data_IF_894493378673
#
_entry.id   IF_894493378673
#
_cell.length_a   1.000
_cell.length_b   1.000
_cell.length_c   1.000
_cell.angle_alpha   90.00
_cell.angle_beta   90.00
_cell.angle_gamma   90.00
#
_symmetry.space_group_name_H-M   'P 1'
#
loop_
_entity.id
_entity.type
_entity.pdbx_description
1 polymer ?
#
# COMPACT_ATOMS: atom_id res chain seq x y z
N UNK A 1 4.70 -10.24 9.35
CA UNK A 1 5.71 -9.28 9.98
C UNK A 1 7.49 -10.33 9.83
N UNK A 2 7.86 -10.79 10.81
CA UNK A 2 9.12 -11.42 10.90
C UNK A 2 10.20 -11.54 9.44
N UNK A 3 8.85 -11.77 8.54
CA UNK A 3 10.07 -12.43 7.30
C UNK A 3 9.93 -10.69 6.50
N UNK A 4 9.65 -10.42 6.48
CA UNK A 4 9.43 -8.87 6.05
C UNK A 4 10.73 -8.15 6.56
N UNK A 5 10.50 -8.23 7.57
CA UNK A 5 11.19 -7.44 8.26
C UNK A 5 13.17 -8.25 7.93
N UNK A 6 12.94 -9.08 8.30
CA UNK A 6 14.46 -10.20 7.35
C UNK A 6 14.73 -9.65 6.04
N UNK A 7 13.53 -9.74 5.20
CA UNK A 7 13.66 -9.68 3.49
C UNK A 7 14.26 -7.99 3.83
N UNK A 8 13.64 -7.39 3.66
CA UNK A 8 13.75 -5.70 3.84
C UNK A 8 15.27 -5.40 4.51
N UNK A 9 15.60 -5.62 5.50
CA UNK A 9 16.75 -5.73 6.34
C UNK A 9 17.85 -6.01 5.21
N UNK A 10 17.65 -7.60 5.15
CA UNK A 10 19.06 -7.74 3.63
C UNK A 10 18.69 -7.35 2.75
N UNK A 11 17.89 -6.45 1.75
CA UNK A 11 17.71 -6.21 0.52
C UNK A 11 18.69 -4.80 1.10
N UNK A 12 18.18 -4.01 2.21
CA UNK A 12 19.58 -2.93 2.34
C UNK A 12 20.64 -2.84 2.63
N UNK A 13 20.98 -4.20 3.35
CA UNK A 13 22.09 -4.44 3.08
C UNK A 13 22.99 -4.70 1.58
N UNK A 14 21.99 -5.46 0.97
CA UNK A 14 22.45 -5.91 -0.51
C UNK A 14 22.55 -4.78 -1.33
N UNK A 15 21.85 -3.63 -1.19
CA UNK A 15 22.16 -1.99 -1.50
C UNK A 15 23.26 -1.99 -1.30
N UNK A 16 23.32 -1.75 -0.06
CA UNK A 16 24.32 -0.81 0.55
C UNK A 16 25.85 -1.88 0.11
N UNK A 17 25.82 -3.01 -0.25
CA UNK A 17 26.84 -3.83 -0.26
C UNK A 17 27.27 -3.97 -1.82
N UNK A 18 26.94 -4.60 -2.66
CA UNK A 18 26.44 -5.20 -4.32
C UNK A 18 25.82 -3.73 -4.84
N UNK A 19 25.48 -2.72 -4.81
CA UNK A 19 24.82 -2.01 -5.68
C UNK A 19 25.89 -1.51 -6.46
N UNK A 20 26.53 -2.18 -7.80
CA UNK A 20 27.09 -1.62 -8.91
C UNK A 20 26.80 0.37 -9.07
N UNK A 21 28.11 1.00 -9.53
CA UNK A 21 28.01 2.21 -10.24
C UNK A 21 26.48 2.49 -11.20
N UNK A 22 26.55 1.47 -11.91
CA UNK A 22 25.74 1.55 -12.91
C UNK A 22 23.90 1.70 -12.30
N UNK A 23 23.95 1.30 -11.07
CA UNK A 23 22.64 1.82 -10.43
C UNK A 23 22.20 2.87 -10.75
N UNK A 24 22.97 3.75 -10.54
CA UNK A 24 22.80 5.42 -10.36
C UNK A 24 22.12 5.56 -9.07
N UNK A 25 21.28 6.97 -9.60
CA UNK A 25 20.58 7.27 -8.12
C UNK A 25 19.02 6.31 -8.09
N UNK A 26 18.88 5.47 -8.75
CA UNK A 26 17.81 4.24 -8.34
C UNK A 26 18.03 3.46 -7.51
N UNK A 27 19.39 3.35 -6.89
CA UNK A 27 19.64 2.81 -5.43
C UNK A 27 19.08 3.45 -4.41
N UNK A 28 18.89 4.46 -4.26
CA UNK A 28 17.99 6.12 -3.30
C UNK A 28 16.98 5.48 -3.34
N UNK A 29 16.50 5.44 -4.13
CA UNK A 29 14.75 5.29 -4.41
C UNK A 29 14.46 4.28 -3.90
N UNK A 30 15.29 3.05 -4.51
CA UNK A 30 15.07 1.19 -3.31
C UNK A 30 15.36 1.17 -2.34
N UNK A 31 16.51 1.93 -1.84
CA UNK A 31 16.34 2.46 -0.27
C UNK A 31 14.77 3.02 0.59
N UNK A 32 14.60 4.09 -0.16
CA UNK A 32 13.49 4.99 0.36
C UNK A 32 12.20 3.68 0.79
N UNK A 33 12.11 2.65 -0.33
CA UNK A 33 11.63 1.95 -0.33
C UNK A 33 11.16 1.05 0.25
N UNK A 34 12.45 0.46 0.85
CA UNK A 34 12.32 -0.44 2.05
C UNK A 34 12.47 0.07 3.07
N UNK A 35 12.86 0.94 3.44
CA UNK A 35 12.89 1.52 4.66
C UNK A 35 11.54 2.25 5.05
N UNK A 36 10.31 2.53 3.67
CA UNK A 36 9.23 2.58 3.84
C UNK A 36 8.57 1.63 4.57
N UNK A 37 8.80 0.33 3.65
CA UNK A 37 8.07 -0.70 3.99
C UNK A 37 8.94 -1.84 5.65
N UNK A 38 9.81 -1.50 5.92
CA UNK A 38 10.05 -1.57 7.02
C UNK A 38 9.33 -1.28 8.20
N UNK A 39 8.95 0.77 8.21
CA UNK A 39 8.46 1.53 9.23
C UNK A 39 6.84 0.97 9.10
N UNK A 40 6.28 0.77 7.82
CA UNK A 40 5.11 -0.18 7.72
C UNK A 40 5.18 -1.36 8.41
N UNK A 41 6.03 -2.06 8.81
CA UNK A 41 5.90 -3.83 9.34
C UNK A 41 5.86 -3.29 10.31
N UNK A 42 6.44 -2.22 11.62
CA UNK A 42 6.90 -1.51 12.41
C UNK A 42 5.59 -1.23 13.42
N UNK A 43 4.92 -0.45 12.14
CA UNK A 43 3.81 -0.06 12.56
C UNK A 43 3.03 -0.88 12.79
N UNK A 44 2.68 -1.80 11.72
CA UNK A 44 1.23 -2.58 11.47
C UNK A 44 1.27 -3.53 12.69
N UNK A 45 2.70 -3.94 13.34
CA UNK A 45 2.80 -4.88 14.64
C UNK A 45 2.57 -3.72 15.82
N UNK A 46 2.59 -2.66 16.07
CA UNK A 46 2.60 -1.96 16.70
C UNK A 46 1.33 -1.01 16.89
N UNK A 47 0.35 -1.26 15.96
CA UNK A 47 -1.28 -0.76 15.65
C UNK A 47 -1.73 -2.30 16.00
N UNK A 48 -1.41 -3.03 15.27
CA UNK A 48 -2.35 -4.44 15.38
C UNK A 48 -3.84 -4.21 14.97
N UNK A 49 -3.96 -3.87 14.39
CA UNK A 49 -5.18 -3.64 13.54
C UNK A 49 -6.13 -4.60 13.40
N UNK A 50 -7.23 -5.20 13.75
CA UNK A 50 -8.33 -5.98 13.79
C UNK A 50 -9.09 -5.24 12.75
N UNK A 51 -9.53 -6.62 11.81
CA UNK A 51 -10.88 -6.34 10.78
C UNK A 51 -11.70 -7.45 11.33
N UNK A 52 -12.97 -6.54 11.13
CA UNK A 52 -14.16 -7.24 11.84
C UNK A 52 -15.16 -6.92 10.47
N UNK A 53 -16.14 -8.02 10.10
CA UNK A 53 -16.68 -8.19 8.79
C UNK A 53 -17.98 -8.92 9.37
N UNK A 54 -19.32 -8.57 10.12
CA UNK A 54 -20.37 -9.43 10.19
C UNK A 54 -21.45 -8.74 9.38
N UNK A 55 -22.09 -9.65 8.61
CA UNK A 55 -23.41 -9.16 7.72
C UNK A 55 -23.06 -7.94 6.82
N UNK A 56 -23.56 -7.23 6.73
CA UNK A 56 -23.44 -5.59 6.52
C UNK A 56 -22.62 -4.50 7.18
N UNK A 57 -22.45 -5.42 8.41
CA UNK A 57 -20.80 -4.00 9.35
C UNK A 57 -19.92 -4.84 8.66
N UNK A 58 -18.88 -3.80 8.30
CA UNK A 58 -17.67 -3.94 7.88
C UNK A 58 -16.72 -2.91 8.45
N UNK A 59 -15.83 -3.26 9.56
CA UNK A 59 -15.25 -1.98 10.23
C UNK A 59 -13.56 -2.65 10.37
N UNK A 60 -13.03 -1.58 10.81
CA UNK A 60 -11.59 -1.76 11.49
C UNK A 60 -11.63 -1.11 12.90
N UNK A 61 -11.95 -2.00 13.56
CA UNK A 61 -12.09 -1.90 15.11
C UNK A 61 -10.75 -2.20 15.65
N UNK A 62 -10.28 -0.89 15.94
CA UNK A 62 -9.43 -0.54 17.27
C UNK A 62 -9.83 -0.77 18.26
N UNK A 63 -9.57 -1.13 19.62
CA UNK A 63 -9.98 -1.48 20.70
C UNK A 63 -8.86 -1.28 21.75
N UNK A 64 -9.28 -0.05 22.03
CA UNK A 64 -8.55 0.51 23.23
C UNK A 64 -9.39 2.10 23.91
N UNK A 65 -10.04 2.26 24.62
CA UNK A 65 -10.48 3.79 25.28
C UNK A 65 -9.19 4.92 24.87
N UNK A 66 -9.44 5.68 23.98
CA UNK A 66 -9.16 7.43 24.22
C UNK A 66 -8.99 7.98 22.61
N UNK A 67 -9.35 9.26 22.66
CA UNK A 67 -9.12 9.93 21.35
C UNK A 67 -7.81 10.31 21.15
N UNK A 68 -6.65 9.79 21.86
CA UNK A 68 -5.83 9.92 21.12
C UNK A 68 -4.94 8.74 20.06
N UNK A 69 -5.72 7.60 20.41
CA UNK A 69 -5.90 6.27 19.44
C UNK A 69 -6.89 6.50 18.08
N UNK A 70 -8.35 7.30 18.21
CA UNK A 70 -8.08 7.21 16.97
C UNK A 70 -7.09 8.05 15.81
N UNK A 71 -6.87 9.09 16.10
CA UNK A 71 -5.73 10.13 15.64
C UNK A 71 -4.82 8.84 15.57
N UNK A 72 -3.61 8.19 15.91
CA UNK A 72 -2.96 7.17 15.18
C UNK A 72 -3.72 6.13 14.57
N UNK A 73 -4.79 5.82 14.95
CA UNK A 73 -5.27 4.78 13.54
C UNK A 73 -5.70 5.37 12.34
N UNK A 74 -6.72 6.05 12.06
CA UNK A 74 -6.66 7.24 11.10
C UNK A 74 -5.04 7.47 10.24
N UNK A 75 -4.11 7.92 11.47
CA UNK A 75 -2.76 8.28 10.53
C UNK A 75 -1.88 6.91 9.92
N UNK A 76 -2.07 5.67 11.02
CA UNK A 76 -1.63 4.18 10.71
C UNK A 76 -2.48 3.85 9.07
N UNK A 77 -4.20 4.07 8.68
CA UNK A 77 -4.72 3.90 7.71
C UNK A 77 -3.91 4.90 6.56
N UNK A 78 -3.75 6.01 7.08
CA UNK A 78 -3.06 7.08 5.75
C UNK A 78 -1.88 6.71 5.71
N UNK A 79 -0.73 5.97 6.17
CA UNK A 79 0.18 5.60 5.70
C UNK A 79 0.55 4.50 5.08
N UNK A 80 -0.95 3.44 4.63
CA UNK A 80 -0.78 2.13 3.83
C UNK A 80 -0.70 3.52 2.50
N UNK A 81 -1.48 4.17 2.28
CA UNK A 81 -1.03 4.76 1.03
C UNK A 81 0.08 5.81 0.52
N UNK A 82 1.00 5.66 1.38
CA UNK A 82 2.83 5.77 0.63
C UNK A 82 3.09 4.99 -0.40
N UNK A 83 2.98 3.82 0.09
CA UNK A 83 3.42 2.92 -0.90
C UNK A 83 2.81 3.06 -2.92
N UNK A 84 1.78 3.63 -2.94
CA UNK A 84 0.78 3.72 -3.50
C UNK A 84 1.95 4.96 -4.20
N UNK A 85 2.21 5.99 -3.74
CA UNK A 85 2.57 7.04 -4.48
C UNK A 85 4.13 7.05 -4.84
N UNK A 86 4.76 6.36 -3.84
CA UNK A 86 5.91 5.63 -3.97
C UNK A 86 6.26 4.50 -5.65
N UNK A 87 5.56 3.86 -5.83
CA UNK A 87 5.28 2.70 -6.84
C UNK A 87 4.97 3.76 -7.75
N UNK A 88 3.95 4.46 -7.98
CA UNK A 88 4.25 5.27 -9.10
C UNK A 88 5.81 5.94 -9.36
N UNK A 89 6.39 6.40 -8.69
CA UNK A 89 7.48 7.72 -8.37
C UNK A 89 8.54 6.71 -9.08
N UNK A 90 8.37 5.03 -8.92
CA UNK A 90 9.68 4.03 -9.37
C UNK A 90 8.98 3.67 -10.30
N UNK A 91 7.92 3.87 -11.04
CA UNK A 91 7.83 3.65 -12.48
C UNK A 91 8.09 4.73 -13.31
N UNK A 92 7.43 6.03 -13.04
CA UNK A 92 8.28 7.36 -13.18
C UNK A 92 9.81 7.39 -13.92
N UNK A 93 10.66 7.01 -12.73
CA UNK A 93 12.17 6.72 -12.52
C UNK A 93 12.77 6.04 -13.66
N UNK A 94 11.90 4.47 -13.92
CA UNK A 94 12.48 3.57 -14.89
C UNK A 94 11.63 4.18 -16.05
N UNK A 95 10.36 4.45 -16.25
CA UNK A 95 10.22 5.60 -17.50
C UNK A 95 11.12 6.30 -18.12
N UNK A 96 11.43 7.40 -17.35
CA UNK A 96 12.63 8.11 -17.87
C UNK A 96 14.01 7.75 -17.88
N UNK A 97 14.24 6.62 -17.08
CA UNK A 97 15.83 5.86 -17.60
C UNK A 97 15.92 5.23 -19.11
N UNK A 98 14.36 4.81 -19.27
CA UNK A 98 15.09 4.34 -20.75
C UNK A 98 14.75 5.10 -21.73
N UNK A 99 13.32 5.85 -21.18
CA UNK A 99 12.84 6.74 -22.74
C UNK A 99 13.23 8.16 -22.87
N UNK A 100 13.70 8.82 -21.52
CA UNK A 100 13.95 10.52 -21.51
C UNK A 100 15.36 10.50 -20.39
N UNK A 101 16.49 9.98 -20.20
CA UNK A 101 17.39 9.88 -19.79
C UNK A 101 18.12 10.85 -19.17
N UNK A 102 17.95 12.40 -19.95
CA UNK A 102 17.82 13.25 -19.76
C UNK A 102 17.12 13.83 -18.64
N UNK A 103 15.97 13.36 -18.24
CA UNK A 103 15.34 14.21 -17.13
C UNK A 103 15.50 13.05 -15.96
N UNK A 104 16.42 12.18 -15.64
CA UNK A 104 16.82 11.43 -14.32
C UNK A 104 17.34 12.59 -13.69
N UNK A 105 18.75 13.57 -14.24
CA UNK A 105 18.77 14.57 -13.61
C UNK A 105 17.94 15.27 -12.25
N UNK A 106 16.69 15.37 -12.54
CA UNK A 106 15.58 15.95 -11.79
C UNK A 106 15.58 15.15 -10.84
N UNK A 107 15.91 13.79 -10.90
CA UNK A 107 15.54 13.43 -9.16
C UNK A 107 16.90 13.74 -8.35
N UNK A 108 17.87 14.63 -8.70
CA UNK A 108 19.33 14.85 -8.12
C UNK A 108 18.69 16.67 -7.36
N UNK A 109 17.82 16.83 -7.61
CA UNK A 109 17.50 18.70 -7.83
C UNK A 109 16.50 18.82 -6.65
N UNK A 110 16.95 19.37 -5.53
CA UNK A 110 16.03 19.60 -4.11
C UNK A 110 14.66 19.89 -4.54
N UNK A 111 14.13 20.89 -5.55
CA UNK A 111 12.97 21.02 -5.51
C UNK A 111 11.76 19.87 -6.10
N UNK A 112 12.53 19.20 -7.02
CA UNK A 112 11.80 18.18 -7.49
C UNK A 112 11.64 17.30 -6.83
N UNK A 113 12.49 17.02 -5.77
CA UNK A 113 12.28 16.14 -4.60
C UNK A 113 11.28 16.27 -3.78
N UNK A 114 11.63 17.63 -3.28
CA UNK A 114 10.36 18.07 -2.66
C UNK A 114 9.32 18.31 -3.38
N UNK A 115 8.85 18.18 -4.61
CA UNK A 115 7.97 18.43 -4.65
C UNK A 115 7.06 16.90 -5.22
N UNK A 116 7.80 15.67 -5.09
CA UNK A 116 7.64 14.50 -5.14
C UNK A 116 7.54 13.94 -3.89
N UNK A 117 7.59 14.29 -2.91
CA UNK A 117 7.40 14.14 -1.52
C UNK A 117 6.12 14.70 -0.86
N UNK A 118 5.76 16.01 -1.12
CA UNK A 118 4.96 16.59 -0.89
C UNK A 118 3.23 15.64 -1.60
N UNK A 119 3.57 15.71 -2.67
CA UNK A 119 2.57 14.35 -3.25
C UNK A 119 2.39 13.50 -2.35
N UNK A 120 3.19 12.78 -2.03
CA UNK A 120 2.85 11.94 -1.25
C UNK A 120 2.49 12.36 0.33
N UNK A 121 3.17 13.21 1.05
CA UNK A 121 2.54 13.83 2.11
C UNK A 121 1.07 13.95 1.79
N UNK A 122 0.78 14.29 0.70
CA UNK A 122 -0.45 15.43 0.52
C UNK A 122 -1.68 13.85 0.33
N UNK A 123 -0.92 12.73 -0.25
CA UNK A 123 -1.88 11.37 -0.57
C UNK A 123 -2.15 10.86 0.60
N UNK A 124 -1.36 10.95 1.73
CA UNK A 124 -0.83 10.50 2.86
C UNK A 124 -2.31 11.27 3.80
N UNK A 125 -2.35 12.76 4.14
CA UNK A 125 -2.76 13.86 4.76
C UNK A 125 -4.72 13.57 4.15
N UNK A 126 -4.54 13.29 2.85
CA UNK A 126 -5.90 13.34 2.48
C UNK A 126 -6.95 11.86 2.64
N UNK A 127 -6.20 10.63 2.99
CA UNK A 127 -6.47 9.84 3.38
C UNK A 127 -6.80 9.51 4.87
N UNK A 128 -5.55 10.69 5.12
CA UNK A 128 -5.74 10.42 6.99
C UNK A 128 -6.98 11.13 7.16
N UNK A 129 -7.39 12.28 6.84
CA UNK A 129 -8.53 13.24 6.91
C UNK A 129 -9.52 12.73 6.07
N UNK A 130 -9.61 11.68 5.49
CA UNK A 130 -11.09 11.21 4.69
C UNK A 130 -11.61 9.65 5.95
N UNK A 131 -10.72 9.40 6.15
CA UNK A 131 -11.26 8.49 7.70
C UNK A 131 -11.45 9.09 8.68
N UNK A 132 -10.51 10.27 9.16
CA UNK A 132 -10.64 11.22 10.15
C UNK A 132 -12.43 11.71 10.21
N UNK A 133 -12.78 11.66 9.07
CA UNK A 133 -14.25 12.09 8.81
C UNK A 133 -14.89 11.01 8.79
N UNK A 134 -14.72 9.62 8.35
CA UNK A 134 -15.90 8.76 8.41
C UNK A 134 -16.06 8.36 10.12
N UNK A 135 -14.63 8.95 10.80
CA UNK A 135 -14.96 8.42 12.08
C UNK A 135 -15.72 9.24 13.33
N UNK A 136 -15.75 10.70 12.71
CA UNK A 136 -17.26 11.19 13.62
C UNK A 136 -18.05 11.26 13.13
N UNK A 137 -18.70 10.67 14.20
CA UNK A 137 -20.62 10.92 14.26
C UNK A 137 -21.01 9.20 14.67
N UNK A 138 -19.86 8.01 14.56
CA UNK A 138 -20.48 6.79 15.00
C UNK A 138 -20.44 6.70 16.49
N UNK A 139 -20.89 7.48 17.81
CA UNK A 139 -20.67 7.06 18.78
C UNK A 139 -22.53 6.49 18.98
N UNK A 140 -21.30 4.89 19.28
CA UNK A 140 -22.67 3.63 20.22
C UNK A 140 -23.66 3.38 18.95
N UNK A 141 -22.93 2.46 17.66
CA UNK A 141 -24.18 1.51 17.24
C UNK A 141 -24.05 -0.14 17.63
N UNK A 142 -24.67 -0.70 17.15
CA UNK A 142 -25.17 -2.12 17.32
C UNK A 142 -23.89 -2.64 17.08
N UNK A 143 -23.01 -1.94 16.02
CA UNK A 143 -21.80 -2.62 15.59
C UNK A 143 -20.71 -2.16 16.26
N UNK A 144 -20.40 -1.53 17.67
CA UNK A 144 -19.49 -1.26 18.66
C UNK A 144 -19.80 -2.73 19.43
N UNK A 145 -21.05 -2.96 20.16
CA UNK A 145 -21.50 -3.96 20.76
C UNK A 145 -20.86 -5.62 20.12
N UNK A 146 -20.63 -5.52 18.50
CA UNK A 146 -20.77 -6.79 18.14
C UNK A 146 -19.07 -7.03 17.83
N UNK A 147 -18.90 -5.80 17.34
CA UNK A 147 -17.21 -6.01 17.76
C UNK A 147 -16.42 -6.32 19.19
N UNK A 148 -17.02 -5.89 20.26
CA UNK A 148 -16.41 -6.37 21.61
C UNK A 148 -16.85 -7.57 21.75
N UNK A 149 -18.45 -8.09 21.85
CA UNK A 149 -18.25 -9.25 21.28
C UNK A 149 -16.96 -10.03 20.67
N UNK A 150 -16.48 -9.88 19.59
CA UNK A 150 -15.96 -10.97 18.99
C UNK A 150 -14.50 -10.76 19.42
N UNK A 151 -13.95 -9.30 20.07
CA UNK A 151 -12.72 -9.51 20.57
C UNK A 151 -12.74 -10.23 21.34
N UNK A 152 -13.82 -10.28 22.92
CA UNK A 152 -13.72 -11.20 23.85
C UNK A 152 -13.64 -12.54 23.59
N UNK A 153 -14.62 -13.36 22.52
CA UNK A 153 -14.40 -14.56 22.06
C UNK A 153 -12.95 -15.13 21.22
N UNK A 154 -11.84 -14.08 21.15
CA UNK A 154 -10.85 -14.11 20.42
C UNK A 154 -9.81 -14.05 21.69
N UNK A 155 -9.98 -13.08 22.55
CA UNK A 155 -8.68 -12.82 23.56
C UNK A 155 -9.13 -13.18 24.71
N UNK A 156 -10.59 -13.57 25.19
CA UNK A 156 -10.63 -13.68 26.41
C UNK A 156 -10.95 -12.53 27.19
N UNK A 157 -10.53 -11.29 26.75
CA UNK A 157 -10.42 -10.20 27.67
C UNK A 157 -11.70 -9.33 27.53
N UNK A 158 -12.56 -8.83 28.24
CA UNK A 158 -13.26 -6.93 28.06
C UNK A 158 -13.30 -6.05 28.24
N UNK A 159 -13.33 -5.38 27.02
CA UNK A 159 -13.24 -3.48 26.58
C UNK A 159 -14.14 -3.36 26.75
N UNK A 160 -14.38 -1.63 27.38
CA UNK A 160 -15.43 -1.16 27.28
C UNK A 160 -15.36 -0.39 26.08
N UNK A 161 -14.93 -0.14 25.83
CA UNK A 161 -15.16 0.61 24.43
C UNK A 161 -14.40 0.01 23.46
N UNK A 162 -14.86 -0.02 22.43
CA UNK A 162 -14.46 -0.10 20.64
C UNK A 162 -15.07 1.20 19.89
N UNK A 163 -13.30 1.18 18.63
CA UNK A 163 -13.97 2.45 18.52
C UNK A 163 -14.12 1.88 16.35
N UNK A 164 -14.67 2.25 15.87
CA UNK A 164 -15.00 1.84 13.95
C UNK A 164 -14.52 2.62 13.15
N UNK A 165 -13.57 2.80 12.51
CA UNK A 165 -13.49 3.65 11.47
C UNK A 165 -14.61 3.70 10.17
N UNK A 166 -15.32 2.58 9.97
CA UNK A 166 -16.29 2.56 8.68
C UNK A 166 -17.23 1.82 8.91
N UNK A 167 -18.68 2.03 9.74
CA UNK A 167 -19.65 1.26 9.64
C UNK A 167 -20.57 1.66 8.47
N UNK A 168 -20.96 0.68 7.31
CA UNK A 168 -21.47 1.06 6.37
C UNK A 168 -23.13 0.68 6.37
N UNK A 169 -23.28 0.62 7.33
CA UNK A 169 -24.83 0.44 7.34
C UNK A 169 -25.44 0.91 8.80
N UNK A 170 -25.51 1.76 9.25
CA UNK A 170 -25.20 2.25 11.14
C UNK A 170 -27.06 1.98 11.20
N UNK A 171 -27.21 0.94 11.76
CA UNK A 171 -29.00 1.08 12.43
C UNK A 171 -28.98 0.10 11.15
N UNK A 172 -28.87 -0.32 9.74
CA UNK A 172 -29.78 -0.84 8.86
C UNK A 172 -29.71 -0.05 7.78
N UNK A 173 -29.60 1.53 8.02
CA UNK A 173 -29.64 2.34 6.95
C UNK A 173 -28.52 2.66 6.11
N UNK A 174 -28.52 2.97 4.95
CA UNK A 174 -27.21 3.15 4.00
C UNK A 174 -26.60 4.78 4.08
N UNK A 175 -25.49 4.29 4.69
CA UNK A 175 -24.62 5.95 4.77
C UNK A 175 -24.24 6.28 3.53
N UNK A 176 -24.49 7.27 3.21
CA UNK A 176 -24.27 7.93 1.82
C UNK A 176 -22.75 9.13 2.22
N UNK A 177 -22.51 9.48 3.27
CA UNK A 177 -21.56 10.21 3.43
C UNK A 177 -20.12 9.45 3.65
N UNK A 178 -20.69 7.94 3.91
CA UNK A 178 -19.81 6.99 3.90
C UNK A 178 -19.43 6.28 2.92
N UNK A 179 -20.20 6.01 1.89
CA UNK A 179 -20.32 5.49 0.64
C UNK A 179 -19.55 6.57 -0.35
N UNK A 180 -19.73 7.95 -0.07
CA UNK A 180 -19.04 9.17 -0.72
C UNK A 180 -17.75 8.72 -0.66
N UNK A 181 -17.27 8.85 0.61
CA UNK A 181 -15.43 9.05 1.13
C UNK A 181 -15.23 7.44 0.32
N UNK A 182 -15.78 6.74 0.77
CA UNK A 182 -15.57 5.42 0.17
C UNK A 182 -14.90 5.58 -1.32
N UNK A 183 -15.72 6.13 -2.31
CA UNK A 183 -15.99 5.72 -4.07
C UNK A 183 -14.50 7.03 -3.99
N UNK A 184 -14.29 8.08 -3.15
CA UNK A 184 -13.19 9.17 -3.10
C UNK A 184 -11.99 8.36 -2.75
N UNK A 185 -11.98 7.36 -1.99
CA UNK A 185 -10.58 6.47 -1.65
C UNK A 185 -10.27 5.44 -2.55
N UNK A 186 -11.59 5.51 -3.15
CA UNK A 186 -11.16 4.28 -4.15
C UNK A 186 -10.64 5.01 -5.86
N UNK A 187 -11.17 5.95 -5.47
CA UNK A 187 -10.81 7.19 -6.85
C UNK A 187 -9.35 7.73 -7.18
N UNK A 188 -8.84 7.72 -5.68
CA UNK A 188 -7.59 8.16 -5.35
C UNK A 188 -6.21 6.87 -5.65
N UNK A 189 -6.87 5.68 -5.17
CA UNK A 189 -6.12 4.60 -5.40
C UNK A 189 -6.10 3.92 -7.05
N UNK A 190 -7.59 4.04 -7.69
CA UNK A 190 -7.51 4.12 -9.11
C UNK A 190 -6.53 4.80 -9.57
N UNK A 191 -6.62 6.19 -9.19
CA UNK A 191 -5.68 6.88 -10.09
C UNK A 191 -4.40 6.92 -9.75
N UNK A 192 -3.63 6.32 -8.69
CA UNK A 192 -2.29 5.81 -8.45
C UNK A 192 -2.31 4.44 -9.26
N UNK A 193 -2.93 4.01 -9.40
CA UNK A 193 -2.71 2.40 -9.98
C UNK A 193 -2.56 2.54 -11.67
N UNK A 194 -3.61 3.72 -12.16
CA UNK A 194 -3.45 4.03 -13.49
C UNK A 194 -2.44 4.90 -13.93
N UNK A 195 -1.97 5.24 -13.27
CA UNK A 195 -0.44 6.50 -13.86
C UNK A 195 0.66 5.18 -13.50
N UNK A 196 1.04 4.43 -12.61
CA UNK A 196 1.93 3.30 -11.83
C UNK A 196 1.67 2.08 -13.10
N UNK A 197 0.49 1.93 -13.67
CA UNK A 197 0.18 1.59 -15.06
C UNK A 197 0.70 1.59 -16.45
N UNK A 198 0.77 2.89 -16.31
CA UNK A 198 0.78 3.90 -17.81
C UNK A 198 2.43 3.95 -17.89
N UNK A 199 3.30 4.43 -16.64
CA UNK A 199 4.41 4.68 -16.96
C UNK A 199 5.19 3.20 -17.00
N UNK A 200 4.72 1.95 -16.11
CA UNK A 200 4.52 0.68 -16.37
C UNK A 200 4.65 0.60 -18.29
N UNK A 201 3.25 0.10 -18.47
CA UNK A 201 3.15 0.26 -20.10
C UNK A 201 3.97 0.58 -20.67
N UNK A 202 4.62 2.12 -20.83
CA UNK A 202 4.64 3.24 -21.46
C UNK A 202 6.57 2.38 -21.69
N UNK A 203 7.42 2.56 -20.44
CA UNK A 203 8.44 1.33 -20.30
C UNK A 203 8.15 0.66 -21.09
N UNK A 204 7.42 -0.54 -20.48
CA UNK A 204 6.81 -1.85 -21.57
C UNK A 204 7.50 -1.95 -23.14
N UNK A 205 6.47 -0.67 -23.42
CA UNK A 205 6.11 -0.67 -25.35
C UNK A 205 7.64 -0.31 -25.71
N UNK A 206 8.38 0.57 -24.71
CA UNK A 206 9.61 1.52 -25.28
C UNK A 206 10.58 0.48 -24.89
N UNK A 207 11.03 -0.78 -24.40
CA UNK A 207 11.74 -1.68 -23.96
C UNK A 207 11.37 -2.57 -25.52
N UNK A 208 10.85 -3.35 -25.66
CA UNK A 208 9.77 -3.84 -26.65
C UNK A 208 9.91 -3.73 -28.24
N UNK A 209 10.10 -1.96 -28.59
CA UNK A 209 10.70 -1.83 -29.71
C UNK A 209 12.09 -1.50 -29.60
N UNK A 210 12.71 -0.83 -28.80
CA UNK A 210 14.28 -1.28 -28.72
C UNK A 210 14.68 -2.48 -29.05
N UNK A 211 14.23 -3.38 -29.02
CA UNK A 211 14.45 -4.89 -28.73
C UNK A 211 14.09 -5.29 -29.96
N UNK A 212 13.09 -4.91 -31.22
CA UNK A 212 13.34 -5.21 -32.46
C UNK A 212 13.79 -4.67 -33.11
N UNK A 213 14.88 -3.94 -32.93
CA UNK A 213 16.00 -3.50 -33.72
C UNK A 213 17.12 -3.70 -33.31
N UNK A 214 17.36 -4.04 -32.30
CA UNK A 214 18.73 -4.50 -31.73
C UNK A 214 18.73 -6.79 -31.57
N UNK A 215 19.07 -6.77 -32.76
CA UNK A 215 19.25 -8.91 -33.05
C UNK A 215 19.70 -9.36 -32.13
N UNK A 216 20.90 -8.46 -31.17
CA UNK A 216 21.51 -9.26 -30.16
C UNK A 216 21.45 -8.65 -29.04
N UNK A 217 20.72 -7.60 -28.36
CA UNK A 217 20.95 -7.10 -26.72
C UNK A 217 19.84 -8.55 -25.99
N UNK A 218 19.95 -8.88 -25.29
CA UNK A 218 20.52 -9.51 -24.30
C UNK A 218 19.78 -9.79 -23.01
N UNK A 219 20.11 -11.20 -22.51
CA UNK A 219 19.50 -11.31 -21.28
C UNK A 219 19.26 -10.52 -20.31
N UNK A 220 19.68 -9.68 -20.43
CA UNK A 220 20.01 -8.76 -19.10
C UNK A 220 18.49 -7.61 -19.20
N UNK A 221 17.93 -7.54 -20.56
CA UNK A 221 16.58 -6.56 -20.59
C UNK A 221 15.81 -7.07 -20.69
N UNK A 222 15.63 -8.99 -20.75
CA UNK A 222 14.33 -9.69 -20.38
C UNK A 222 14.14 -9.98 -19.16
N UNK A 223 15.54 -9.99 -18.03
CA UNK A 223 15.30 -9.71 -16.83
C UNK A 223 14.64 -8.66 -15.79
N UNK A 224 15.21 -7.13 -17.04
CA UNK A 224 14.49 -5.86 -16.55
C UNK A 224 13.07 -6.19 -16.73
N UNK A 225 12.45 -6.64 -18.29
CA UNK A 225 11.65 -6.23 -18.61
C UNK A 225 10.51 -7.42 -17.32
N UNK A 226 10.90 -8.48 -17.07
CA UNK A 226 9.82 -9.46 -16.03
C UNK A 226 10.19 -8.88 -15.17
N UNK A 227 11.36 -8.03 -13.82
CA UNK A 227 11.50 -7.21 -13.36
C UNK A 227 9.99 -6.42 -13.00
N UNK A 228 10.41 -5.58 -13.93
CA UNK A 228 8.76 -4.72 -13.79
C UNK A 228 7.38 -5.24 -14.07
N UNK A 229 7.32 -6.24 -14.42
CA UNK A 229 6.22 -6.94 -14.68
C UNK A 229 5.96 -7.56 -13.58
N UNK A 230 6.99 -8.24 -13.06
CA UNK A 230 6.70 -8.79 -11.26
C UNK A 230 6.34 -7.71 -9.97
N UNK A 231 7.00 -6.60 -10.67
CA UNK A 231 6.57 -5.31 -9.57
C UNK A 231 5.72 -4.88 -9.60
N UNK A 232 4.88 -4.84 -11.42
CA UNK A 232 3.52 -4.16 -11.30
C UNK A 232 2.57 -4.98 -10.85
N UNK A 233 2.85 -6.27 -10.71
CA UNK A 233 1.88 -7.37 -10.58
C UNK A 233 1.77 -7.54 -8.97
N UNK A 234 2.62 -7.19 -7.90
CA UNK A 234 2.78 -7.57 -6.92
C UNK A 234 1.53 -6.70 -6.09
N UNK A 235 1.80 -5.28 -6.15
CA UNK A 235 1.00 -4.17 -5.39
C UNK A 235 -0.50 -4.59 -6.24
N UNK A 236 -0.71 -4.78 -7.27
CA UNK A 236 -2.36 -5.08 -7.85
C UNK A 236 -2.93 -6.22 -7.02
N UNK A 237 -2.45 -7.52 -7.00
CA UNK A 237 -2.79 -8.67 -6.48
C UNK A 237 -2.68 -8.62 -5.13
N UNK A 238 -2.28 -8.47 -4.44
CA UNK A 238 -1.57 -8.67 -2.78
C UNK A 238 -2.23 -7.05 -2.06
N UNK A 239 -2.52 -5.84 -2.26
CA UNK A 239 -2.87 -4.54 -2.00
C UNK A 239 -3.92 -3.98 -3.05
N UNK A 240 -3.79 -3.86 -4.31
CA UNK A 240 -5.40 -3.04 -4.56
C UNK A 240 -6.46 -4.12 -4.62
N UNK A 241 -6.68 -5.06 -4.74
CA UNK A 241 -7.21 -6.00 -4.83
C UNK A 241 -8.07 -6.30 -3.40
N UNK A 242 -7.21 -6.92 -2.82
CA UNK A 242 -7.82 -7.33 -1.36
C UNK A 242 -8.27 -5.56 -0.81
N UNK A 243 -7.83 -4.74 -0.75
CA UNK A 243 -8.54 -3.10 -0.73
C UNK A 243 -9.69 -2.70 -0.92
N UNK A 244 -9.49 -2.87 -2.66
CA UNK A 244 -10.98 -2.85 -2.39
C UNK A 244 -11.90 -3.91 -2.55
N UNK A 245 -11.82 -5.06 -2.18
CA UNK A 245 -13.13 -6.09 -1.78
C UNK A 245 -13.38 -5.49 -0.05
N UNK A 246 -12.41 -5.00 0.54
CA UNK A 246 -12.30 -4.60 1.71
C UNK A 246 -13.79 -4.00 2.38
N UNK A 247 -12.98 -2.39 1.19
CA UNK A 247 -14.35 -1.59 1.72
C UNK A 247 -15.55 -1.58 0.65
N UNK A 248 -15.09 -2.19 -0.46
CA UNK A 248 -16.19 -2.05 -1.02
C UNK A 248 -17.21 -3.43 -0.98
N UNK A 249 -16.99 -4.33 -0.67
CA UNK A 249 -17.95 -5.60 -0.36
C UNK A 249 -19.20 -5.56 0.86
N UNK A 250 -18.89 -4.51 1.79
CA UNK A 250 -20.30 -4.40 2.11
C UNK A 250 -20.99 -3.79 1.87
N UNK A 251 -20.75 -2.64 0.77
CA UNK A 251 -22.03 -1.68 0.21
C UNK A 251 -23.05 -2.55 -0.27
N UNK A 252 -22.51 -3.64 -1.37
CA UNK A 252 -23.06 -4.90 -2.31
C UNK A 252 -23.42 -5.76 -1.71
N UNK A 253 -23.75 -5.90 -0.18
CA UNK A 253 -24.17 -6.82 0.57
C UNK A 253 -23.37 -8.21 0.17
N UNK A 254 -22.37 -8.31 0.22
CA UNK A 254 -21.47 -9.39 -0.43
C UNK A 254 -20.82 -10.12 1.29
N UNK A 255 -21.53 -11.15 1.71
CA UNK A 255 -21.49 -11.88 2.54
C UNK A 255 -20.55 -12.87 3.06
N UNK A 256 -19.29 -12.32 3.74
CA UNK A 256 -17.84 -12.86 3.70
C UNK A 256 -17.18 -12.37 4.81
N UNK A 257 -17.63 -12.75 6.24
CA UNK A 257 -16.27 -12.62 7.57
C UNK A 257 -14.83 -13.12 6.68
N UNK A 258 -15.06 -13.98 5.78
CA UNK A 258 -13.63 -14.39 5.25
C UNK A 258 -12.71 -13.51 4.65
N UNK A 259 -13.36 -12.40 4.28
CA UNK A 259 -12.82 -11.76 2.98
C UNK A 259 -11.98 -10.60 4.17
N UNK A 260 -12.09 -10.68 5.09
CA UNK A 260 -10.98 -9.20 5.96
C UNK A 260 -9.55 -10.33 6.33
N UNK A 261 -9.89 -11.51 6.15
CA UNK A 261 -9.09 -12.60 7.15
C UNK A 261 -8.12 -13.02 5.79
N UNK A 262 -8.50 -13.18 4.86
CA UNK A 262 -7.81 -13.74 4.00
C UNK A 262 -7.13 -12.01 3.02
N UNK A 263 -7.24 -10.67 3.30
CA UNK A 263 -6.90 -9.65 2.38
C UNK A 263 -6.02 -9.03 3.61
N UNK A 264 -6.09 -9.09 4.97
CA UNK A 264 -4.95 -8.52 6.35
C UNK A 264 -3.76 -9.19 6.13
N UNK A 265 -3.71 -10.91 5.97
CA UNK A 265 -2.63 -11.27 5.68
C UNK A 265 -1.82 -10.62 4.09
N UNK A 266 -2.60 -11.04 3.00
CA UNK A 266 -2.22 -10.40 1.78
C UNK A 266 -1.16 -9.23 1.70
N UNK A 267 -2.23 -8.09 2.51
CA UNK A 267 -1.95 -6.40 2.57
C UNK A 267 -0.66 -6.87 3.26
N UNK A 268 -0.42 -7.35 4.21
CA UNK A 268 0.55 -7.33 5.45
C UNK A 268 1.99 -8.19 4.79
N UNK A 269 2.38 -9.06 4.14
CA UNK A 269 2.70 -9.89 3.29
C UNK A 269 3.09 -9.37 2.30
N UNK A 270 2.98 -7.87 1.42
CA UNK A 270 3.26 -7.47 0.60
C UNK A 270 4.67 -6.91 0.94
N UNK A 271 5.39 -6.13 1.73
CA UNK A 271 6.59 -5.45 1.51
C UNK A 271 7.48 -6.51 1.97
N UNK A 272 7.04 -7.90 2.27
CA UNK A 272 7.99 -9.21 2.28
C UNK A 272 8.62 -9.33 0.80
N UNK A 273 7.14 -9.70 -0.06
CA UNK A 273 6.98 -10.29 -1.63
C UNK A 273 8.17 -9.03 -2.45
N UNK A 274 7.53 -8.19 -1.77
CA UNK A 274 8.50 -6.49 -2.91
C UNK A 274 9.83 -6.63 -2.76
N UNK A 275 10.31 -6.76 -1.89
CA UNK A 275 11.77 -6.78 -1.26
C UNK A 275 11.94 -8.34 -1.62
N UNK A 276 11.81 -9.52 -1.99
CA UNK A 276 11.93 -10.53 -2.21
C UNK A 276 12.07 -10.53 -3.95
N UNK A 277 10.96 -10.01 -4.40
CA UNK A 277 11.52 -10.07 -5.53
C UNK A 277 12.60 -9.24 -6.43
N UNK A 278 12.86 -8.01 -6.02
CA UNK A 278 14.34 -6.98 -5.77
C UNK A 278 14.98 -7.48 -5.72
N UNK A 279 15.22 -8.58 -4.84
CA UNK A 279 16.56 -9.70 -4.56
C UNK A 279 16.66 -10.54 -5.26
N UNK A 280 16.01 -11.00 -6.01
CA UNK A 280 15.94 -12.42 -6.99
C UNK A 280 16.23 -11.89 -8.20
N UNK A 281 15.42 -10.38 -8.82
CA UNK A 281 15.70 -10.28 -9.95
C UNK A 281 16.89 -9.39 -9.86
N UNK A 282 17.42 -8.76 -9.40
CA UNK A 282 18.47 -7.90 -10.02
C UNK A 282 19.78 -9.32 -9.45
N UNK A 283 20.32 -9.47 -10.47
CA UNK A 283 21.41 -10.24 -10.45
C UNK A 283 22.83 -9.76 -9.80
N UNK A 284 23.14 -8.55 -9.49
CA UNK A 284 24.10 -8.08 -8.47
C UNK A 284 23.56 -8.51 -7.08
N UNK A 285 22.63 -8.56 -6.79
CA UNK A 285 22.33 -8.72 -5.60
C UNK A 285 21.70 -10.35 -5.30
N UNK A 286 22.09 -10.87 -6.40
CA UNK A 286 22.23 -12.52 -6.01
C UNK A 286 23.87 -13.33 -5.79
#
# INVERSE_FOLDING_TARGET
SVTGLILNALLLYAIRRFSGANLGSYKYLLTIFSLVDLFLIVLHVTVQPMWYKKQNISTFPKIIDQNLFEKVTTMYVGFQSVPFTLLSIHFLYRYWSVRRPHLIPLFSNKSFVVFLASLTVGELFSWHFLCLYTSSGHDASNATAAVVAKYESIYGKHIENAWIVMDNWPDGTFDVTLFTITVLMDVIMLTNLVVASSFAILTFMHIRQSYKTAARASELQQKLLLALCAQAAIPCLFVYTPFLFCINAPFVGIPGAWIPDISAPLMSFFPAWDAAIILLLFTDYR
#
